data_IF_361952461066
#
_entry.id   IF_361952461066
#
_cell.length_a   1.000
_cell.length_b   1.000
_cell.length_c   1.000
_cell.angle_alpha   90.00
_cell.angle_beta   90.00
_cell.angle_gamma   90.00
#
_symmetry.space_group_name_H-M   'P 1'
#
loop_
_entity.id
_entity.type
_entity.pdbx_description
1 polymer ?
#
# COMPACT_ATOMS: atom_id res chain seq x y z
N UNK A 1 -3.65 27.20 5.98
CA UNK A 1 -3.86 27.29 7.16
C UNK A 1 -4.35 25.66 7.34
N UNK A 2 -4.23 24.64 7.60
CA UNK A 2 -4.95 23.26 8.07
C UNK A 2 -5.49 23.03 9.08
N UNK A 3 -4.83 24.20 10.18
CA UNK A 3 -5.02 23.99 11.35
C UNK A 3 -6.45 25.00 12.03
N UNK A 4 -6.76 25.45 10.60
CA UNK A 4 -8.14 26.59 11.18
C UNK A 4 -9.20 25.53 10.82
N UNK A 5 -9.12 24.15 10.21
CA UNK A 5 -10.15 23.52 9.57
C UNK A 5 -11.36 22.76 10.53
N UNK A 6 -10.25 22.70 11.75
CA UNK A 6 -11.02 21.68 12.96
C UNK A 6 -10.38 22.82 14.27
N UNK A 7 -11.74 22.93 15.19
CA UNK A 7 -11.35 23.19 16.58
C UNK A 7 -11.07 21.61 17.37
N UNK A 8 -11.00 20.55 16.85
CA UNK A 8 -11.22 19.41 17.58
C UNK A 8 -9.54 18.92 17.92
N UNK A 9 -8.84 19.12 19.04
CA UNK A 9 -7.30 18.95 18.95
C UNK A 9 -7.14 17.52 18.31
N UNK A 10 -8.03 16.67 18.58
CA UNK A 10 -7.76 15.09 17.89
C UNK A 10 -7.70 14.75 16.50
N UNK A 11 -8.12 15.61 16.29
CA UNK A 11 -8.25 15.28 14.50
C UNK A 11 -6.91 16.18 13.94
N UNK A 12 -6.51 17.39 14.38
CA UNK A 12 -5.59 18.26 14.05
C UNK A 12 -4.31 17.53 14.39
N UNK A 13 -4.07 16.92 15.31
CA UNK A 13 -2.96 15.83 15.94
C UNK A 13 -3.26 14.64 14.68
N UNK A 14 -4.18 13.96 14.03
CA UNK A 14 -3.96 12.75 13.37
C UNK A 14 -3.97 13.62 11.85
N UNK A 15 -4.41 14.73 11.15
CA UNK A 15 -3.36 15.14 9.88
C UNK A 15 -2.58 15.95 10.73
N UNK A 16 -1.94 16.43 11.47
CA UNK A 16 -0.38 16.53 11.27
C UNK A 16 0.40 15.18 11.11
N UNK A 17 -0.04 14.03 12.01
CA UNK A 17 0.70 12.80 11.75
C UNK A 17 0.65 12.62 10.02
N UNK A 18 -0.41 12.30 9.91
CA UNK A 18 -0.51 12.04 7.95
C UNK A 18 0.21 13.09 7.16
N UNK A 19 0.55 14.43 7.31
CA UNK A 19 1.40 14.99 6.57
C UNK A 19 3.08 15.30 6.69
N UNK A 20 3.20 15.29 8.54
CA UNK A 20 4.36 15.07 8.66
C UNK A 20 5.30 13.82 8.23
N UNK A 21 4.15 12.54 8.52
CA UNK A 21 4.99 10.55 8.42
C UNK A 21 4.17 9.65 7.51
N UNK A 22 2.77 9.41 7.68
CA UNK A 22 2.19 8.94 6.76
C UNK A 22 2.71 9.10 5.25
N UNK A 23 1.96 10.19 4.98
CA UNK A 23 2.35 10.66 3.57
C UNK A 23 3.33 10.10 2.72
N UNK A 24 4.58 10.32 3.72
CA UNK A 24 6.22 10.05 2.74
C UNK A 24 6.42 8.58 2.88
N UNK A 25 5.17 7.68 2.98
CA UNK A 25 5.35 6.19 3.30
C UNK A 25 5.05 5.63 1.89
N UNK A 26 6.08 5.20 1.11
CA UNK A 26 5.52 4.30 -0.30
C UNK A 26 6.03 3.11 0.20
N UNK A 27 5.13 2.11 -0.62
CA UNK A 27 5.96 0.67 -0.44
C UNK A 27 7.03 0.27 -1.37
N UNK A 28 8.27 -0.39 -1.24
CA UNK A 28 9.10 -0.78 -1.32
C UNK A 28 9.14 -1.12 -3.01
N UNK A 29 8.03 -2.56 -2.83
CA UNK A 29 7.30 -3.13 -4.34
C UNK A 29 6.91 -2.05 -5.62
N UNK A 30 7.01 -2.20 -6.59
CA UNK A 30 6.40 -1.02 -7.79
C UNK A 30 5.90 -2.31 -8.66
N UNK A 31 4.84 -1.70 -9.39
CA UNK A 31 4.08 -2.24 -10.25
C UNK A 31 5.14 -3.23 -11.19
N UNK A 32 6.37 -2.76 -11.98
CA UNK A 32 7.25 -3.51 -12.11
C UNK A 32 7.30 -4.57 -12.07
N UNK A 33 7.86 -4.93 -10.53
CA UNK A 33 7.97 -6.09 -9.90
C UNK A 33 6.61 -6.91 -10.11
N UNK A 34 5.62 -6.20 -9.51
CA UNK A 34 4.58 -7.13 -9.40
C UNK A 34 4.38 -7.81 -11.21
N UNK A 35 4.67 -7.51 -12.35
CA UNK A 35 4.89 -7.90 -13.30
C UNK A 35 6.14 -8.61 -13.48
N UNK A 36 7.35 -8.20 -13.21
CA UNK A 36 8.10 -9.35 -13.07
C UNK A 36 8.07 -11.16 -12.40
N UNK A 37 7.02 -10.81 -11.06
CA UNK A 37 6.34 -11.76 -10.31
C UNK A 37 5.74 -12.80 -11.22
N UNK A 38 4.97 -12.34 -12.42
CA UNK A 38 4.22 -13.19 -13.62
C UNK A 38 2.63 -12.51 -13.19
N UNK A 39 2.33 -10.97 -12.32
CA UNK A 39 1.09 -10.38 -12.42
C UNK A 39 0.79 -10.46 -14.06
N UNK A 40 -0.21 -10.18 -14.50
CA UNK A 40 -0.82 -9.36 -15.56
C UNK A 40 -1.13 -7.95 -15.53
N UNK A 41 -0.71 -7.33 -16.30
CA UNK A 41 -1.03 -5.84 -16.49
C UNK A 41 -2.34 -5.60 -16.19
N UNK A 42 -2.94 -5.44 -15.46
CA UNK A 42 -5.00 -5.55 -15.23
C UNK A 42 -4.75 -3.84 -13.84
N UNK A 43 -5.85 -3.86 -13.85
CA UNK A 43 -6.23 -2.99 -12.62
C UNK A 43 -6.17 -3.39 -11.29
N UNK A 44 -6.17 -4.88 -11.05
CA UNK A 44 -5.90 -5.74 -9.91
C UNK A 44 -4.61 -5.60 -8.90
N UNK A 45 -3.40 -4.74 -10.08
CA UNK A 45 -1.97 -4.44 -9.37
C UNK A 45 -2.42 -3.18 -8.87
N UNK A 46 -3.24 -2.48 -9.56
CA UNK A 46 -3.36 -1.26 -8.34
C UNK A 46 -4.03 -1.59 -7.01
N UNK A 47 -4.69 -2.27 -7.04
CA UNK A 47 -5.31 -2.37 -6.15
C UNK A 47 -4.57 -3.53 -4.96
N UNK A 48 -3.64 -4.25 -5.17
CA UNK A 48 -2.39 -4.82 -4.54
C UNK A 48 -1.54 -3.39 -4.45
N UNK A 49 -1.28 -2.69 -4.97
CA UNK A 49 -0.10 -1.58 -4.73
C UNK A 49 -0.95 -0.86 -3.61
N UNK A 50 -1.81 -0.32 -3.55
CA UNK A 50 -2.99 0.41 -2.39
C UNK A 50 -3.00 -0.89 -1.25
N UNK A 51 -3.18 -1.87 -1.41
CA UNK A 51 -3.24 -3.00 -0.09
C UNK A 51 -1.57 -3.27 0.92
N UNK A 52 -0.86 -3.32 -0.54
CA UNK A 52 0.45 -3.04 0.05
C UNK A 52 1.11 -1.68 0.94
N UNK A 53 0.60 -0.37 0.54
CA UNK A 53 0.72 0.34 0.87
C UNK A 53 -0.28 0.60 2.15
N UNK A 54 -1.13 -0.15 2.86
CA UNK A 54 -1.72 0.34 4.17
C UNK A 54 -1.34 -0.82 4.72
N UNK A 55 -0.85 -2.24 4.71
CA UNK A 55 -0.24 -2.49 5.52
C UNK A 55 0.79 -2.21 5.80
N UNK A 56 2.12 -1.57 5.03
CA UNK A 56 3.13 -0.42 5.18
C UNK A 56 2.76 0.58 6.05
N UNK A 57 1.74 1.11 6.32
CA UNK A 57 1.43 2.37 7.19
C UNK A 57 0.54 2.04 8.58
N UNK A 58 0.24 0.78 8.40
CA UNK A 58 -0.38 -0.17 9.89
C UNK A 58 1.41 -0.59 10.64
N UNK A 59 2.84 -0.43 9.47
CA UNK A 59 3.67 -1.08 9.87
C UNK A 59 4.21 -2.38 10.11
N UNK A 60 3.24 -3.52 9.30
CA UNK A 60 3.44 -5.31 9.45
C UNK A 60 4.42 -5.33 8.53
N UNK A 61 4.71 -4.61 7.23
CA UNK A 61 5.59 -4.80 6.03
C UNK A 61 6.66 -3.44 6.57
N UNK A 62 8.23 -4.13 6.42
CA UNK A 62 9.10 -3.56 7.26
C UNK A 62 9.77 -3.37 5.86
N UNK A 63 10.23 -4.66 5.06
CA UNK A 63 10.92 -4.97 4.03
C UNK A 63 10.43 -5.29 3.15
N UNK A 64 11.12 -5.48 1.61
CA UNK A 64 10.63 -5.90 0.26
C UNK A 64 10.37 -7.48 0.34
N UNK A 65 11.07 -7.91 1.26
CA UNK A 65 10.63 -9.40 0.97
C UNK A 65 9.71 -9.85 1.96
N UNK A 66 9.27 -9.04 2.94
CA UNK A 66 7.99 -9.04 3.73
C UNK A 66 6.68 -8.98 2.52
N UNK A 67 6.82 -7.96 1.92
CA UNK A 67 5.92 -7.20 0.55
C UNK A 67 5.52 -8.20 -0.59
N UNK A 68 6.83 -9.01 -0.89
CA UNK A 68 7.10 -10.23 -1.84
C UNK A 68 6.04 -11.33 -1.26
N UNK A 69 6.34 -11.30 0.21
CA UNK A 69 5.67 -12.58 0.82
C UNK A 69 4.21 -12.48 0.87
N UNK A 70 3.88 -10.94 1.37
CA UNK A 70 2.71 -10.61 1.42
C UNK A 70 1.70 -10.88 0.29
N UNK A 71 1.96 -10.38 -1.00
CA UNK A 71 1.78 -10.35 -2.57
C UNK A 71 1.47 -11.58 -2.74
N UNK A 72 2.45 -12.79 -2.28
CA UNK A 72 2.59 -14.30 -2.82
C UNK A 72 1.43 -14.92 -1.68
N UNK A 73 1.41 -14.50 -0.63
CA UNK A 73 0.43 -14.92 0.14
C UNK A 73 -1.28 -14.67 0.01
N UNK A 74 -1.22 -13.44 -0.06
CA UNK A 74 -2.65 -12.74 -0.37
C UNK A 74 -3.27 -13.01 -1.36
N UNK A 75 -2.05 -12.94 -2.61
CA UNK A 75 -3.01 -12.16 -3.88
C UNK A 75 -2.59 -13.42 -4.81
N UNK A 76 -2.95 -14.87 -4.76
CA UNK A 76 -2.44 -15.95 -5.81
C UNK A 76 -3.13 -15.58 -7.01
N UNK A 77 -2.01 -15.91 -7.62
CA UNK A 77 -2.44 -15.71 -9.40
C UNK A 77 -3.07 -16.30 -10.08
N UNK A 78 -4.62 -16.61 -9.32
CA UNK A 78 -5.42 -17.52 -10.51
C UNK A 78 -6.13 -16.67 -11.37
N UNK A 79 -4.96 -16.18 -12.34
CA UNK A 79 -6.46 -16.37 -13.71
C UNK A 79 -5.63 -17.61 -14.27
N UNK A 80 -5.62 -18.95 -13.93
CA UNK A 80 -6.00 -19.80 -14.90
C UNK A 80 -7.10 -19.47 -15.43
N UNK A 81 -7.43 -18.81 -16.57
CA UNK A 81 -8.49 -18.82 -17.47
C UNK A 81 -8.19 -19.85 -19.09
N UNK A 82 -8.07 -20.89 -19.25
CA UNK A 82 -8.90 -21.87 -18.60
C UNK A 82 -10.35 -21.14 -19.12
N UNK A 83 -10.50 -21.47 -20.62
CA UNK A 83 -11.57 -21.74 -21.45
C UNK A 83 -12.03 -20.53 -22.55
#
# INVERSE_FOLDING_TARGET
FWSAATERWRVRRRILLYLTRLHKITPLLRGADLLSMGYPRSPRIGIILEELKMQRLDGLLKTREDEADYVLTHFPSKEKKGE
#
